data_IF_092275847029
#
_entry.id   IF_092275847029
#
_cell.length_a   1.000
_cell.length_b   1.000
_cell.length_c   1.000
_cell.angle_alpha   90.00
_cell.angle_beta   90.00
_cell.angle_gamma   90.00
#
_symmetry.space_group_name_H-M   'P 1'
#
loop_
_entity.id
_entity.type
_entity.pdbx_description
1 polymer ?
#
# COMPACT_ATOMS: atom_id res chain seq x y z
N UNK A 1 -3.40 18.69 1.43
CA UNK A 1 -1.83 19.49 2.39
C UNK A 1 -0.74 18.74 1.57
N UNK A 2 0.40 19.42 1.57
CA UNK A 2 2.16 18.67 0.73
C UNK A 2 2.70 18.03 2.20
N UNK A 3 3.42 17.30 2.26
CA UNK A 3 4.50 17.40 3.43
C UNK A 3 5.04 18.60 3.55
N UNK A 4 5.77 19.12 4.41
CA UNK A 4 6.32 20.52 4.67
C UNK A 4 7.04 20.17 4.23
N UNK A 5 7.74 20.28 2.67
CA UNK A 5 8.94 20.15 2.09
C UNK A 5 9.88 18.90 2.55
N UNK A 6 11.22 19.26 2.85
CA UNK A 6 11.76 18.41 3.06
C UNK A 6 12.06 17.66 4.35
N UNK A 7 11.10 18.27 5.54
CA UNK A 7 11.28 18.20 7.11
C UNK A 7 10.55 16.79 7.32
N UNK A 8 11.44 16.01 7.84
CA UNK A 8 10.34 15.07 8.45
C UNK A 8 9.59 15.29 9.90
N UNK A 9 8.59 15.18 9.32
CA UNK A 9 7.50 15.89 10.49
C UNK A 9 6.75 14.08 11.06
N UNK A 10 6.87 14.22 12.46
CA UNK A 10 6.08 13.11 13.20
C UNK A 10 4.85 13.37 13.93
N UNK A 11 3.59 12.67 13.99
CA UNK A 11 2.19 13.51 14.85
C UNK A 11 2.28 12.32 16.05
N UNK A 12 2.79 12.89 17.31
CA UNK A 12 2.71 11.99 18.37
C UNK A 12 1.28 11.97 18.70
N UNK A 13 0.51 10.94 19.37
CA UNK A 13 -1.00 11.13 19.93
C UNK A 13 -1.26 10.29 21.09
N UNK A 14 -1.44 11.10 22.27
CA UNK A 14 -2.13 11.15 23.30
C UNK A 14 -3.59 10.35 23.52
N UNK A 15 -3.71 9.34 23.65
CA UNK A 15 -4.98 8.81 23.46
C UNK A 15 -5.37 7.60 24.85
N UNK A 16 -6.68 7.48 25.10
CA UNK A 16 -6.86 7.05 25.93
C UNK A 16 -7.05 5.46 25.42
N UNK A 17 -6.47 4.82 27.08
CA UNK A 17 -6.32 3.10 26.46
C UNK A 17 -7.86 2.62 27.61
N UNK A 18 -8.63 1.78 27.33
CA UNK A 18 -9.23 1.64 27.85
C UNK A 18 -9.53 0.04 28.59
N UNK A 19 -10.26 -0.56 29.24
CA UNK A 19 -10.09 -1.64 29.84
C UNK A 19 -11.73 -2.49 30.17
N UNK A 20 -12.47 -3.55 29.32
CA UNK A 20 -13.68 -4.07 29.31
C UNK A 20 -13.23 -4.73 30.54
N UNK A 21 -14.58 -4.76 31.89
CA UNK A 21 -13.91 -5.29 33.12
C UNK A 21 -14.60 -6.73 33.00
N UNK A 22 -15.66 -7.21 31.68
CA UNK A 22 -15.95 -8.41 31.56
C UNK A 22 -15.08 -10.23 31.36
N UNK A 23 -15.77 -10.35 32.31
CA UNK A 23 -14.60 -11.93 32.02
C UNK A 23 -14.78 -12.39 30.70
N UNK A 24 -15.88 -12.62 29.92
CA UNK A 24 -15.86 -13.30 28.93
C UNK A 24 -15.57 -12.64 26.84
N UNK A 25 -15.08 -11.51 27.49
CA UNK A 25 -15.43 -9.90 26.58
C UNK A 25 -13.63 -10.71 25.64
N UNK A 26 -13.93 -10.86 24.12
CA UNK A 26 -12.79 -11.10 23.36
C UNK A 26 -11.51 -9.99 23.63
N UNK A 27 -12.23 -8.87 23.80
CA UNK A 27 -11.36 -7.82 23.62
C UNK A 27 -11.65 -7.05 24.76
N UNK A 28 -10.03 -7.43 25.42
CA UNK A 28 -10.01 -6.81 27.05
C UNK A 28 -9.70 -5.54 26.77
N UNK A 29 -8.77 -5.18 25.91
CA UNK A 29 -7.84 -3.82 26.27
C UNK A 29 -8.74 -2.96 24.63
N UNK A 30 -8.65 -2.21 24.57
CA UNK A 30 -9.24 -1.04 23.59
C UNK A 30 -8.92 0.09 23.67
N UNK A 31 -8.34 1.14 22.58
CA UNK A 31 -7.88 2.51 22.72
C UNK A 31 -8.73 3.23 21.91
N UNK A 32 -9.00 3.85 22.07
CA UNK A 32 -9.34 5.60 21.68
C UNK A 32 -9.26 5.46 20.26
N UNK A 33 -10.70 5.41 19.44
CA UNK A 33 -10.21 4.95 17.87
C UNK A 33 -10.09 6.82 17.52
N UNK A 34 -9.19 7.31 16.75
CA UNK A 34 -8.35 8.09 16.12
C UNK A 34 -9.17 7.88 14.62
N UNK A 35 -10.13 9.14 14.01
CA UNK A 35 -10.38 8.29 12.80
C UNK A 35 -9.93 8.66 11.31
N UNK A 36 -8.85 9.50 11.32
CA UNK A 36 -7.68 9.68 10.33
C UNK A 36 -6.90 8.79 10.76
N UNK A 37 -6.32 7.82 11.94
CA UNK A 37 -5.38 6.82 12.29
C UNK A 37 -5.80 6.01 12.77
N UNK A 38 -6.92 4.89 11.98
CA UNK A 38 -6.47 3.54 11.84
C UNK A 38 -5.32 2.81 12.70
N UNK A 39 -5.59 1.55 13.46
CA UNK A 39 -4.70 0.86 14.36
C UNK A 39 -3.85 0.70 12.56
N UNK A 40 -2.45 0.40 13.71
CA UNK A 40 -0.69 0.04 12.88
C UNK A 40 -0.79 0.97 11.74
N UNK A 41 -1.78 2.35 11.97
CA UNK A 41 -0.70 3.23 10.31
C UNK A 41 0.31 3.77 10.72
N UNK A 42 1.01 3.66 10.21
CA UNK A 42 2.66 4.16 10.33
C UNK A 42 2.60 5.59 9.55
N UNK A 43 1.80 5.53 8.31
CA UNK A 43 2.40 7.22 7.77
C UNK A 43 0.80 7.55 7.41
N UNK A 44 0.69 8.91 7.07
CA UNK A 44 -0.83 9.44 6.73
C UNK A 44 -1.13 9.17 5.63
N UNK A 45 -2.54 9.00 5.05
CA UNK A 45 -3.14 8.71 4.18
C UNK A 45 -2.69 9.23 2.57
N UNK A 46 -2.06 10.39 3.27
CA UNK A 46 -1.42 11.23 1.71
C UNK A 46 0.09 11.01 1.59
N UNK A 47 0.84 11.03 2.70
CA UNK A 47 2.12 10.36 2.68
C UNK A 47 1.96 9.43 1.84
N UNK A 48 1.55 7.85 1.95
CA UNK A 48 1.12 7.16 0.61
C UNK A 48 0.87 7.39 -0.26
N UNK A 49 -0.33 7.71 -0.35
CA UNK A 49 -0.57 8.60 -1.85
C UNK A 49 0.68 9.54 -2.24
N UNK A 50 1.32 10.04 -1.99
CA UNK A 50 2.25 10.74 -2.50
C UNK A 50 3.28 9.85 -3.14
N UNK A 51 3.69 8.49 -1.81
CA UNK A 51 4.72 7.84 -2.63
C UNK A 51 4.05 6.59 -3.88
N UNK A 52 2.74 6.43 -3.47
CA UNK A 52 2.09 6.05 -4.82
C UNK A 52 2.33 6.49 -6.01
N UNK A 53 2.32 7.97 -6.16
CA UNK A 53 2.06 8.77 -7.46
C UNK A 53 3.73 8.55 -7.95
N UNK A 54 4.76 8.75 -7.34
CA UNK A 54 6.15 8.32 -7.44
C UNK A 54 6.43 6.78 -7.69
N UNK A 55 5.56 5.82 -7.15
CA UNK A 55 6.07 4.82 -7.45
C UNK A 55 5.06 4.12 -8.50
N UNK A 56 4.44 4.60 -9.40
CA UNK A 56 3.78 4.25 -10.17
C UNK A 56 4.54 4.89 -11.53
N UNK A 57 5.15 6.01 -11.47
CA UNK A 57 6.02 6.50 -12.75
C UNK A 57 7.44 6.22 -12.79
N UNK A 58 7.89 5.65 -11.26
CA UNK A 58 9.61 5.26 -10.89
C UNK A 58 9.98 3.71 -10.50
N UNK A 59 10.61 3.60 -10.61
CA UNK A 59 11.26 2.19 -10.18
C UNK A 59 11.42 2.27 -8.37
N UNK A 60 10.86 1.45 -7.85
CA UNK A 60 10.86 1.67 -6.24
C UNK A 60 12.10 1.97 -5.32
N UNK A 61 13.47 1.59 -6.07
CA UNK A 61 14.51 2.36 -5.78
C UNK A 61 14.74 4.01 -6.01
N UNK A 62 14.44 4.28 -7.07
CA UNK A 62 14.13 5.85 -7.45
C UNK A 62 13.47 6.30 -6.23
N UNK A 63 11.74 5.52 -6.00
CA UNK A 63 10.67 6.33 -5.26
C UNK A 63 11.79 6.29 -4.21
N UNK A 64 12.46 5.56 -3.20
CA UNK A 64 13.21 5.19 -1.97
C UNK A 64 13.80 6.63 -2.53
N UNK A 65 14.88 7.16 -3.00
CA UNK A 65 15.44 8.22 -3.25
C UNK A 65 15.11 9.46 -3.24
N UNK A 66 13.63 9.62 -4.40
CA UNK A 66 12.81 10.33 -4.22
C UNK A 66 12.56 10.83 -2.50
N UNK A 67 11.92 9.84 -2.30
CA UNK A 67 11.24 9.67 -0.73
C UNK A 67 12.29 10.82 0.57
N UNK A 68 13.56 10.00 0.31
CA UNK A 68 14.42 10.33 0.86
C UNK A 68 14.80 11.81 1.07
N UNK A 69 14.84 12.57 0.01
CA UNK A 69 15.13 13.62 -0.26
C UNK A 69 13.80 14.94 0.25
N UNK A 70 12.88 14.49 0.42
CA UNK A 70 11.39 14.98 0.72
C UNK A 70 11.14 14.75 2.35
N UNK A 71 11.93 13.68 2.58
CA UNK A 71 12.22 13.64 4.62
C UNK A 71 11.29 12.48 4.95
N UNK A 72 11.02 11.73 3.94
CA UNK A 72 10.25 10.30 4.06
C UNK A 72 11.10 9.15 3.38
N UNK A 73 11.18 8.27 5.00
CA UNK A 73 12.09 7.07 4.90
C UNK A 73 11.18 5.77 4.93
N UNK A 74 11.65 5.03 3.82
CA UNK A 74 10.85 3.92 3.41
C UNK A 74 11.41 2.67 2.30
N UNK A 75 11.86 1.78 2.64
CA UNK A 75 12.32 1.00 1.80
C UNK A 75 11.59 0.10 0.74
N UNK A 76 12.61 -0.35 -0.38
CA UNK A 76 12.12 -0.96 -1.55
C UNK A 76 11.21 -1.92 -1.72
N UNK A 77 11.34 -2.45 -0.75
CA UNK A 77 10.36 -3.62 0.05
C UNK A 77 8.70 -2.91 0.38
N UNK A 78 9.19 -1.91 1.03
CA UNK A 78 7.72 -1.36 1.04
C UNK A 78 6.95 -0.59 0.22
N UNK A 79 7.69 -0.02 -0.97
CA UNK A 79 7.41 0.29 -2.19
C UNK A 79 6.23 -0.46 -2.64
N UNK A 80 7.27 -1.87 -3.10
CA UNK A 80 6.36 -2.91 -3.65
C UNK A 80 5.55 -3.64 -3.00
N UNK A 81 5.24 -3.61 -2.19
CA UNK A 81 4.35 -3.98 -0.89
C UNK A 81 2.82 -2.94 -1.46
N UNK A 82 3.43 -1.34 -1.52
CA UNK A 82 2.11 -0.75 -1.40
C UNK A 82 1.86 -0.89 -3.26
N UNK A 83 2.46 -0.54 -3.78
CA UNK A 83 1.86 -1.11 -5.44
C UNK A 83 1.18 -2.37 -5.56
N UNK A 84 1.64 -3.87 -4.71
CA UNK A 84 0.79 -4.92 -4.92
C UNK A 84 -0.53 -4.58 -4.03
N UNK A 85 -0.50 -4.30 -3.03
CA UNK A 85 -1.48 -3.84 -2.49
C UNK A 85 -3.03 -2.34 -2.92
N UNK A 86 -2.34 -2.14 -3.65
CA UNK A 86 -3.29 -1.23 -4.74
C UNK A 86 -3.68 -1.54 -5.53
N UNK A 87 -2.83 -2.72 -5.99
CA UNK A 87 -2.93 -3.38 -7.76
C UNK A 87 -4.06 -4.11 -7.15
N UNK A 88 -4.00 -5.07 -6.17
CA UNK A 88 -5.11 -6.06 -5.93
C UNK A 88 -6.19 -5.51 -5.31
N UNK A 89 -6.49 -3.95 -5.13
CA UNK A 89 -7.76 -3.25 -4.84
C UNK A 89 -8.50 -3.22 -5.96
N UNK A 90 -7.95 -2.50 -7.03
CA UNK A 90 -7.60 -2.41 -8.56
C UNK A 90 -8.25 -3.56 -9.65
N UNK A 91 -7.86 -5.00 -8.97
CA UNK A 91 -7.86 -5.70 -9.90
C UNK A 91 -9.42 -6.40 -9.58
N UNK A 92 -9.76 -6.07 -8.20
CA UNK A 92 -10.63 -7.26 -7.89
C UNK A 92 -12.09 -6.70 -7.85
N UNK A 93 -12.77 -6.56 -9.19
CA UNK A 93 -14.44 -7.24 -9.12
C UNK A 93 -14.33 -8.50 -8.49
N UNK A 94 -14.68 -9.54 -7.81
CA UNK A 94 -15.38 -11.26 -7.64
C UNK A 94 -16.50 -11.28 -8.77
N UNK A 95 -16.76 -10.49 -9.84
CA UNK A 95 -17.21 -10.77 -10.97
C UNK A 95 -16.59 -11.73 -11.90
N UNK A 96 -17.62 -13.18 -11.76
CA UNK A 96 -17.00 -14.12 -12.71
C UNK A 96 -16.88 -13.12 -13.99
N UNK A 97 -15.50 -13.32 -14.88
CA UNK A 97 -15.20 -12.92 -16.16
C UNK A 97 -16.59 -12.83 -17.00
N UNK A 98 -16.56 -11.67 -17.70
CA UNK A 98 -17.19 -11.99 -18.57
C UNK A 98 -17.05 -12.94 -19.42
N UNK A 99 -17.94 -13.75 -20.36
CA UNK A 99 -17.63 -14.37 -21.40
C UNK A 99 -16.57 -13.46 -22.72
N UNK A 100 -15.28 -14.16 -22.17
CA UNK A 100 -14.17 -13.84 -23.19
C UNK A 100 -14.03 -13.62 -24.80
N UNK A 101 -14.39 -12.62 -25.42
CA UNK A 101 -14.84 -12.31 -26.51
C UNK A 101 -13.73 -12.32 -27.48
N UNK A 102 -12.30 -11.67 -26.83
CA UNK A 102 -11.56 -11.32 -27.20
C UNK A 102 -10.29 -11.15 -26.61
N UNK A 103 -9.37 -12.34 -26.56
CA UNK A 103 -8.18 -12.87 -25.62
C UNK A 103 -6.54 -12.26 -26.04
N UNK A 104 -6.27 -11.13 -25.65
CA UNK A 104 -4.53 -10.96 -25.61
C UNK A 104 -3.96 -12.02 -25.01
N UNK A 105 -3.00 -12.86 -25.56
CA UNK A 105 -1.88 -13.74 -24.84
C UNK A 105 -0.69 -12.89 -25.27
N UNK A 106 0.32 -12.81 -24.52
CA UNK A 106 1.60 -12.43 -24.39
C UNK A 106 2.82 -13.96 -23.68
N UNK A 107 3.77 -13.48 -23.80
CA UNK A 107 4.76 -14.44 -22.86
C UNK A 107 5.72 -13.41 -22.38
N UNK A 108 5.55 -13.16 -21.34
CA UNK A 108 6.90 -12.55 -20.20
C UNK A 108 7.39 -14.00 -19.49
N UNK A 109 8.92 -13.22 -19.14
CA UNK A 109 10.03 -14.09 -18.52
C UNK A 109 10.13 -13.25 -16.97
N UNK A 110 10.07 -14.06 -15.80
CA UNK A 110 11.10 -13.78 -14.12
C UNK A 110 12.27 -13.46 -15.14
N UNK A 111 12.97 -14.30 -15.67
CA UNK A 111 14.29 -13.66 -16.09
C UNK A 111 14.59 -14.77 -17.31
N UNK A 112 15.23 -13.92 -18.23
CA UNK A 112 15.25 -14.11 -19.39
C UNK A 112 15.99 -15.57 -20.07
N UNK A 113 15.72 -16.28 -20.70
CA UNK A 113 16.39 -17.72 -21.10
C UNK A 113 15.81 -18.95 -19.80
N UNK A 114 15.01 -18.29 -18.64
CA UNK A 114 14.97 -19.20 -17.63
C UNK A 114 13.20 -20.19 -17.50
N UNK A 115 12.38 -18.86 -16.82
CA UNK A 115 11.38 -18.80 -16.79
C UNK A 115 10.19 -18.21 -17.17
N UNK A 116 9.83 -18.79 -18.08
CA UNK A 116 8.11 -17.78 -18.98
C UNK A 116 7.08 -17.81 -18.06
N UNK A 117 6.20 -17.25 -18.59
CA UNK A 117 4.89 -17.29 -18.38
C UNK A 117 3.79 -16.42 -18.87
N UNK A 118 2.73 -17.14 -19.60
CA UNK A 118 1.64 -16.61 -20.64
C UNK A 118 0.76 -15.35 -19.61
N UNK A 119 0.70 -14.51 -20.22
CA UNK A 119 -0.40 -13.45 -19.44
C UNK A 119 -1.39 -13.55 -20.39
N UNK A 120 -2.87 -13.52 -20.18
CA UNK A 120 -4.20 -13.51 -20.98
C UNK A 120 -4.67 -12.86 -20.16
N UNK A 121 -5.20 -11.83 -21.04
CA UNK A 121 -5.95 -10.71 -21.00
C UNK A 121 -7.21 -10.47 -21.79
N UNK A 122 -8.22 -10.38 -21.00
CA UNK A 122 -9.81 -10.01 -21.27
C UNK A 122 -9.65 -8.74 -22.35
N UNK A 123 -9.48 -8.25 -23.38
CA UNK A 123 -9.35 -7.18 -24.30
C UNK A 123 -10.75 -6.29 -24.55
#
# INVERSE_FOLDING_TARGET
ELPVGSLTVAVELWVHRFVCPTPTCSQHIFCERVPWAPPHQRRTTMCTARLLAWAWDMTAVATCRAAAAEGIAVSRSTINRLLVRTAAVAGGGDDPPAALTIIGVDDWAWKKGQRYGTLIVDL
#
